data_IF_848156079222
#
_entry.id   IF_848156079222
#
_cell.length_a   1.000
_cell.length_b   1.000
_cell.length_c   1.000
_cell.angle_alpha   90.00
_cell.angle_beta   90.00
_cell.angle_gamma   90.00
#
_symmetry.space_group_name_H-M   'P 1'
#
loop_
_entity.id
_entity.type
_entity.pdbx_description
1 polymer ?
#
# COMPACT_ATOMS: atom_id res chain seq x y z
N UNK A 1 49.51 33.10 -32.72
CA UNK A 1 48.93 32.12 -33.20
C UNK A 1 48.20 31.69 -32.26
N UNK A 2 46.80 31.71 -31.86
CA UNK A 2 46.12 30.67 -31.76
C UNK A 2 45.40 29.78 -32.75
N UNK A 3 45.17 28.18 -32.05
CA UNK A 3 43.92 27.83 -32.81
C UNK A 3 43.78 26.59 -31.40
N UNK A 4 42.95 26.84 -30.93
CA UNK A 4 41.82 25.95 -30.61
C UNK A 4 41.62 24.25 -30.47
N UNK A 5 40.99 23.97 -28.57
CA UNK A 5 40.08 23.20 -28.15
C UNK A 5 39.14 22.48 -29.40
N UNK A 6 39.56 20.96 -28.54
CA UNK A 6 38.54 20.33 -29.50
C UNK A 6 38.13 19.30 -27.60
N UNK A 7 37.36 19.87 -26.81
CA UNK A 7 37.08 18.79 -25.68
C UNK A 7 35.83 18.07 -26.82
N UNK A 8 36.30 16.48 -26.94
CA UNK A 8 35.09 15.62 -26.79
C UNK A 8 34.79 14.84 -25.75
N UNK A 9 33.02 15.48 -25.58
CA UNK A 9 32.52 14.64 -24.74
C UNK A 9 32.27 13.31 -25.01
N UNK A 10 32.19 12.06 -24.35
CA UNK A 10 31.37 10.94 -24.64
C UNK A 10 30.80 10.91 -22.95
N UNK A 11 29.84 11.71 -22.61
CA UNK A 11 28.28 10.94 -22.41
C UNK A 11 28.52 9.30 -22.70
N UNK A 12 27.95 9.01 -21.13
CA UNK A 12 27.44 7.91 -21.18
C UNK A 12 27.77 7.30 -19.13
N UNK A 13 27.50 8.68 -18.78
CA UNK A 13 27.44 8.75 -17.24
C UNK A 13 25.63 9.33 -16.92
N UNK A 14 24.58 8.34 -17.26
CA UNK A 14 23.48 8.59 -17.10
C UNK A 14 22.76 7.27 -17.07
N UNK A 15 22.91 5.91 -16.57
CA UNK A 15 22.17 5.12 -16.62
C UNK A 15 23.07 3.62 -16.12
N UNK A 16 22.62 3.50 -14.50
CA UNK A 16 22.44 2.32 -14.12
C UNK A 16 22.62 2.62 -12.51
N UNK A 17 22.99 3.33 -11.72
CA UNK A 17 23.10 3.52 -10.56
C UNK A 17 21.95 4.08 -9.59
N UNK A 18 20.39 3.50 -10.17
CA UNK A 18 19.49 3.51 -9.59
C UNK A 18 19.25 1.43 -8.42
N UNK A 19 20.01 2.08 -7.10
CA UNK A 19 19.34 1.27 -6.01
C UNK A 19 19.24 0.02 -6.16
N UNK A 20 19.54 -0.86 -6.27
CA UNK A 20 19.04 -2.74 -5.67
C UNK A 20 18.06 -2.82 -4.35
N UNK A 21 18.21 -2.09 -3.52
CA UNK A 21 17.63 -1.73 -1.93
C UNK A 21 16.19 -1.03 -2.02
N UNK A 22 16.27 -0.08 -2.98
CA UNK A 22 15.07 0.83 -2.55
C UNK A 22 13.71 0.25 -3.84
N UNK A 23 14.64 -0.05 -4.73
CA UNK A 23 13.39 -0.73 -6.07
C UNK A 23 12.98 -2.40 -5.23
N UNK A 24 13.83 -3.12 -4.59
CA UNK A 24 12.92 -4.16 -3.75
C UNK A 24 11.85 -3.90 -2.68
N UNK A 25 12.15 -3.04 -2.11
CA UNK A 25 11.51 -2.57 -0.88
C UNK A 25 10.28 -1.71 -1.81
N UNK A 26 10.35 -1.11 -2.66
CA UNK A 26 9.06 -0.98 -3.77
C UNK A 26 8.32 -2.05 -3.83
N UNK A 27 9.07 -2.43 -4.99
CA UNK A 27 8.00 -3.89 -5.28
C UNK A 27 7.75 -4.56 -4.22
N UNK A 28 8.12 -4.85 -3.23
CA UNK A 28 7.40 -5.61 -2.18
C UNK A 28 5.92 -4.90 -1.68
N UNK A 29 6.22 -3.84 -1.14
CA UNK A 29 5.21 -2.46 -0.94
C UNK A 29 4.23 -2.61 -1.78
N UNK A 30 4.82 -2.80 -3.26
CA UNK A 30 3.32 -2.41 -4.04
C UNK A 30 2.50 -4.08 -4.19
N UNK A 31 3.27 -4.99 -4.06
CA UNK A 31 3.01 -6.23 -3.90
C UNK A 31 1.67 -6.31 -2.77
N UNK A 32 2.68 -6.42 -1.47
CA UNK A 32 1.47 -5.94 -0.24
C UNK A 32 0.05 -5.38 -0.71
N UNK A 33 0.31 -3.67 -1.19
CA UNK A 33 -0.92 -3.15 -1.57
C UNK A 33 -1.80 -4.28 -2.40
N UNK A 34 -1.20 -4.75 -3.58
CA UNK A 34 -1.97 -5.35 -3.98
C UNK A 34 -2.81 -6.68 -3.69
N UNK A 35 -2.05 -7.35 -2.95
CA UNK A 35 -2.53 -8.60 -1.91
C UNK A 35 -3.90 -7.93 -1.71
N UNK A 36 -3.18 -6.94 -0.67
CA UNK A 36 -4.99 -6.28 0.04
C UNK A 36 -5.66 -5.59 -0.78
N UNK A 37 -5.65 -4.94 -2.18
CA UNK A 37 -6.50 -4.75 -2.68
C UNK A 37 -7.59 -5.95 -3.35
N UNK A 38 -6.84 -6.50 -3.69
CA UNK A 38 -7.49 -7.82 -3.78
C UNK A 38 -8.07 -8.94 -3.04
N UNK A 39 -8.48 -8.57 -1.39
CA UNK A 39 -9.31 -9.03 -1.04
C UNK A 39 -10.83 -8.88 -1.20
N UNK A 40 -11.40 -10.40 -1.42
CA UNK A 40 -12.97 -10.22 -1.78
C UNK A 40 -13.60 -10.37 -0.01
N UNK A 41 -14.83 -10.03 -0.59
CA UNK A 41 -15.95 -10.33 0.43
C UNK A 41 -15.94 -11.66 0.55
N UNK A 42 -15.83 -12.33 1.91
CA UNK A 42 -16.07 -14.02 2.25
C UNK A 42 -14.60 -14.56 2.05
N UNK A 43 -13.91 -13.89 1.67
CA UNK A 43 -11.90 -14.39 1.80
C UNK A 43 -11.56 -14.60 3.00
N UNK A 44 -11.19 -15.48 3.49
CA UNK A 44 -10.13 -15.79 4.64
C UNK A 44 -8.49 -14.94 4.54
N UNK A 45 -7.76 -14.06 5.36
CA UNK A 45 -6.51 -13.97 4.78
C UNK A 45 -5.39 -14.53 5.61
N UNK A 46 -4.29 -14.90 4.92
CA UNK A 46 -3.34 -15.57 5.98
C UNK A 46 -1.65 -14.31 5.73
N UNK A 47 -1.63 -13.59 6.45
CA UNK A 47 -0.18 -12.46 6.37
C UNK A 47 0.71 -13.60 6.10
N UNK A 48 0.97 -14.40 6.86
CA UNK A 48 2.57 -14.95 6.63
C UNK A 48 2.75 -15.40 5.27
N UNK A 49 1.73 -16.12 4.74
CA UNK A 49 2.09 -16.46 3.66
C UNK A 49 1.60 -15.71 2.29
N UNK A 50 0.82 -14.71 2.69
CA UNK A 50 0.44 -13.77 1.41
C UNK A 50 -0.64 -14.26 0.48
N UNK A 51 -1.29 -15.44 1.41
CA UNK A 51 -2.67 -15.94 0.61
C UNK A 51 -4.09 -15.88 1.15
N UNK A 52 -4.91 -16.26 0.44
CA UNK A 52 -6.46 -16.44 0.23
C UNK A 52 -7.26 -16.82 0.21
N UNK A 53 -8.24 -17.45 0.70
CA UNK A 53 -8.99 -19.35 0.83
C UNK A 53 -10.79 -18.15 0.23
N UNK A 54 -11.65 -18.58 0.05
CA UNK A 54 -12.44 -18.50 -0.51
C UNK A 54 -13.32 -19.62 0.68
N UNK A 55 -14.78 -19.22 1.19
CA UNK A 55 -15.52 -19.37 2.11
C UNK A 55 -16.41 -20.09 1.28
N UNK A 56 -16.37 -21.25 1.43
CA UNK A 56 -17.31 -22.48 0.32
C UNK A 56 -17.94 -22.97 1.96
N UNK A 57 -19.40 -23.65 1.63
CA UNK A 57 -20.07 -25.02 2.06
C UNK A 57 -19.49 -25.44 3.01
N UNK A 58 -18.78 -26.31 1.88
CA UNK A 58 -17.77 -27.44 1.81
C UNK A 58 -16.50 -27.25 3.05
N UNK A 59 -15.69 -25.66 3.03
CA UNK A 59 -15.27 -25.76 3.91
C UNK A 59 -15.66 -24.83 5.57
N UNK A 60 -16.83 -24.99 5.68
CA UNK A 60 -17.85 -24.52 6.76
C UNK A 60 -17.27 -26.02 8.28
N UNK A 61 -17.09 -27.18 7.36
CA UNK A 61 -17.04 -28.13 8.26
C UNK A 61 -15.80 -28.34 9.17
N UNK A 62 -14.84 -27.90 8.05
CA UNK A 62 -13.21 -27.76 8.29
C UNK A 62 -13.65 -26.43 9.44
N UNK A 63 -13.69 -25.48 9.74
CA UNK A 63 -13.83 -24.38 9.75
C UNK A 63 -14.50 -24.48 11.26
N UNK A 64 -15.61 -25.53 11.46
CA UNK A 64 -16.33 -25.73 12.64
C UNK A 64 -15.45 -26.71 13.71
N UNK A 65 -14.38 -27.36 12.97
CA UNK A 65 -12.94 -27.44 13.95
C UNK A 65 -12.27 -27.14 14.19
N UNK A 66 -11.54 -26.02 13.24
CA UNK A 66 -10.79 -25.12 13.22
C UNK A 66 -11.15 -23.50 14.55
N UNK A 67 -12.55 -23.70 14.31
CA UNK A 67 -13.40 -22.45 15.19
C UNK A 67 -13.27 -23.18 16.09
N UNK A 68 -13.61 -24.27 17.18
CA UNK A 68 -13.84 -25.17 18.24
C UNK A 68 -12.46 -25.65 18.93
N UNK A 69 -11.32 -25.52 18.07
CA UNK A 69 -9.50 -25.73 18.50
C UNK A 69 -9.43 -24.19 18.68
N UNK A 70 -9.96 -23.09 18.33
CA UNK A 70 -9.13 -22.15 18.61
C UNK A 70 -8.38 -21.37 17.63
N UNK A 71 -7.73 -21.98 16.16
CA UNK A 71 -7.09 -21.94 15.68
C UNK A 71 -7.42 -20.11 14.83
N UNK A 72 -8.35 -19.77 14.65
CA UNK A 72 -8.67 -18.46 14.69
C UNK A 72 -8.85 -17.78 15.29
N UNK A 73 -7.73 -17.66 16.10
CA UNK A 73 -7.06 -16.56 17.70
C UNK A 73 -7.40 -14.97 17.68
N UNK A 74 -7.70 -14.24 18.54
CA UNK A 74 -7.29 -13.02 18.59
C UNK A 74 -5.84 -12.62 18.02
N UNK A 75 -4.71 -13.46 18.07
CA UNK A 75 -3.50 -12.75 17.49
C UNK A 75 -3.70 -13.34 15.90
N UNK A 76 -4.45 -13.93 15.40
CA UNK A 76 -4.74 -13.94 14.14
C UNK A 76 -5.26 -12.97 13.44
N UNK A 77 -6.33 -12.50 14.15
CA UNK A 77 -7.04 -11.13 13.98
C UNK A 77 -5.94 -9.53 14.27
N UNK A 78 -5.37 -9.38 15.64
CA UNK A 78 -4.40 -8.37 15.76
C UNK A 78 -3.01 -8.41 14.34
N UNK A 79 -2.65 -9.53 14.52
CA UNK A 79 -1.47 -9.65 12.63
C UNK A 79 -1.81 -8.88 11.76
N UNK A 80 -3.52 -9.78 11.60
CA UNK A 80 -4.45 -9.19 10.13
C UNK A 80 -4.12 -7.41 10.49
N UNK A 81 -4.93 -6.94 11.18
CA UNK A 81 -4.84 -5.16 11.46
C UNK A 81 -3.74 -5.09 11.56
N UNK A 82 -2.14 -5.11 12.31
CA UNK A 82 -0.68 -4.61 12.43
C UNK A 82 -0.94 -4.90 10.70
N UNK A 83 -0.83 -5.98 9.56
CA UNK A 83 -0.45 -5.83 8.66
C UNK A 83 -1.08 -4.87 8.05
N UNK A 84 -2.58 -4.63 7.75
CA UNK A 84 -2.71 -3.26 7.14
C UNK A 84 -2.25 -1.70 7.30
N UNK A 85 -2.32 -1.97 8.70
CA UNK A 85 -1.16 -0.52 9.40
C UNK A 85 -0.07 -0.60 8.87
N UNK A 86 0.74 -1.51 8.73
CA UNK A 86 2.40 -1.38 8.82
C UNK A 86 2.27 -1.08 7.10
N UNK A 87 1.28 -1.99 6.49
CA UNK A 87 1.79 -1.77 4.83
C UNK A 87 1.23 -0.22 4.10
N UNK A 88 -0.09 0.06 4.97
CA UNK A 88 -0.52 1.75 4.99
C UNK A 88 0.84 2.54 5.24
N UNK A 89 0.96 2.55 6.57
CA UNK A 89 2.29 3.37 7.04
C UNK A 89 3.91 3.56 5.88
N UNK A 90 4.12 2.62 5.52
CA UNK A 90 5.19 2.19 4.96
C UNK A 90 4.52 2.81 3.72
N UNK A 91 3.18 2.66 2.57
CA UNK A 91 3.01 3.22 1.98
C UNK A 91 2.98 5.04 1.80
N UNK A 92 2.76 5.57 2.83
CA UNK A 92 2.31 7.42 3.38
C UNK A 92 3.98 7.38 3.32
N UNK A 93 4.90 6.73 4.25
CA UNK A 93 6.46 6.82 4.34
C UNK A 93 6.77 7.36 3.32
N UNK A 94 6.81 6.10 2.30
CA UNK A 94 7.00 6.16 0.70
C UNK A 94 7.28 7.36 -0.04
N UNK A 95 5.39 7.39 0.10
CA UNK A 95 5.21 8.94 -0.84
C UNK A 95 5.74 10.15 -0.06
N UNK A 96 5.88 10.49 1.18
CA UNK A 96 6.38 11.26 1.47
C UNK A 96 8.26 11.94 0.94
N UNK A 97 8.53 10.25 1.28
CA UNK A 97 10.23 11.11 0.81
C UNK A 97 10.04 10.70 -0.45
N UNK A 98 9.60 10.25 -1.49
CA UNK A 98 9.45 10.54 -2.50
C UNK A 98 9.27 12.19 -3.72
N UNK A 99 8.31 12.87 -2.53
CA UNK A 99 6.99 13.86 -2.77
C UNK A 99 8.66 15.13 -2.39
N UNK A 100 9.68 14.65 -1.19
CA UNK A 100 10.49 15.59 -1.14
C UNK A 100 11.71 15.63 -2.35
N UNK A 101 11.83 14.93 -3.45
CA UNK A 101 12.92 14.84 -4.32
C UNK A 101 12.23 15.29 -5.88
N UNK A 102 13.11 16.42 -6.32
CA UNK A 102 12.33 17.52 -7.38
C UNK A 102 12.73 16.30 -8.68
N UNK A 103 12.00 15.61 -8.91
CA UNK A 103 12.09 14.62 -10.10
C UNK A 103 10.70 14.61 -10.48
N UNK A 104 10.46 14.17 -11.72
CA UNK A 104 9.02 13.48 -12.63
C UNK A 104 9.47 11.75 -12.55
N UNK A 105 10.20 10.93 -11.91
CA UNK A 105 10.02 9.72 -11.66
C UNK A 105 9.21 9.60 -10.07
N UNK A 106 9.62 10.43 -9.22
CA UNK A 106 8.49 10.24 -8.03
C UNK A 106 7.07 10.49 -8.08
N UNK A 107 6.48 11.55 -9.14
CA UNK A 107 5.02 11.42 -9.39
C UNK A 107 4.36 10.31 -10.10
N UNK A 108 4.98 9.36 -10.81
CA UNK A 108 4.90 8.21 -11.16
C UNK A 108 4.62 7.32 -10.07
N UNK A 109 5.59 7.30 -9.45
CA UNK A 109 5.40 6.43 -7.80
C UNK A 109 4.55 6.55 -6.96
N UNK A 110 4.63 7.97 -6.71
CA UNK A 110 3.54 8.47 -5.74
C UNK A 110 2.36 8.36 -6.63
N UNK A 111 2.14 8.56 -7.67
CA UNK A 111 0.50 8.10 -8.13
C UNK A 111 0.16 6.95 -8.19
N UNK A 112 1.45 5.52 -8.38
CA UNK A 112 1.11 4.01 -8.14
C UNK A 112 0.89 3.69 -7.01
N UNK A 113 1.37 4.28 -5.79
CA UNK A 113 1.25 4.06 -4.28
C UNK A 113 -0.05 4.62 -3.75
N UNK A 114 -0.28 5.33 -4.26
CA UNK A 114 -1.81 6.62 -3.93
C UNK A 114 -2.90 5.69 -4.81
N UNK A 115 -2.37 5.50 -5.36
CA UNK A 115 -3.75 4.28 -6.08
C UNK A 115 -4.21 2.76 -5.23
N UNK A 116 -2.85 2.24 -5.07
CA UNK A 116 -2.62 1.07 -4.23
C UNK A 116 -2.75 1.37 -2.94
N UNK A 117 -3.47 2.35 -2.34
CA UNK A 117 -3.87 2.99 -1.22
C UNK A 117 -5.19 2.85 -1.38
N UNK A 118 -5.66 3.18 -2.34
CA UNK A 118 -7.09 3.87 -2.10
C UNK A 118 -8.05 2.32 -3.19
N UNK A 119 -7.47 1.61 -3.23
CA UNK A 119 -7.27 0.04 -4.07
C UNK A 119 -7.43 -1.19 -2.66
N UNK A 120 -6.28 -0.63 -1.70
CA UNK A 120 -6.53 -1.87 -0.50
C UNK A 120 -7.52 -1.09 0.47
N UNK A 121 -8.10 0.04 0.12
CA UNK A 121 -8.61 0.84 1.23
C UNK A 121 -10.02 -0.06 1.13
N UNK A 122 -10.30 -0.27 0.01
CA UNK A 122 -11.32 -1.03 -0.96
C UNK A 122 -11.97 -2.51 -0.44
N UNK A 123 -10.03 -3.74 -0.27
CA UNK A 123 -9.94 -4.40 0.07
C UNK A 123 -10.27 -4.74 1.76
N UNK A 124 -10.04 -3.78 2.39
CA UNK A 124 -10.22 -3.99 3.96
C UNK A 124 -11.54 -4.00 3.96
N UNK A 125 -12.06 -2.50 3.24
CA UNK A 125 -13.61 -2.87 3.23
C UNK A 125 -14.63 -4.11 3.14
N UNK A 126 -14.15 -4.86 2.18
CA UNK A 126 -14.48 -6.08 1.83
C UNK A 126 -14.63 -6.89 3.06
N UNK A 127 -12.69 -7.37 3.42
CA UNK A 127 -12.64 -7.84 4.25
C UNK A 127 -13.11 -7.71 5.62
N UNK A 128 -13.52 -6.64 6.22
CA UNK A 128 -14.78 -5.97 6.93
C UNK A 128 -15.99 -6.34 7.06
N UNK A 129 -16.61 -6.68 5.93
CA UNK A 129 -17.89 -7.04 5.77
C UNK A 129 -17.80 -8.79 6.07
N UNK A 130 -16.72 -9.32 5.58
CA UNK A 130 -16.27 -10.93 5.82
C UNK A 130 -16.43 -11.00 7.48
N UNK A 131 -15.48 -9.77 8.26
CA UNK A 131 -15.53 -10.41 9.71
C UNK A 131 -16.70 -10.13 10.59
N UNK A 132 -17.65 -9.18 9.61
CA UNK A 132 -19.51 -8.87 10.11
C UNK A 132 -20.06 -9.87 10.01
N UNK A 133 -19.87 -10.59 8.83
CA UNK A 133 -20.69 -12.26 8.55
C UNK A 133 -20.30 -13.12 9.24
N UNK A 134 -19.10 -13.10 10.24
CA UNK A 134 -18.63 -13.94 11.13
C UNK A 134 -19.25 -13.59 12.68
N UNK A 135 -19.78 -12.29 12.90
CA UNK A 135 -19.85 -12.00 14.18
C UNK A 135 -18.97 -11.02 14.88
N UNK A 136 -17.34 -10.68 13.97
CA UNK A 136 -16.50 -10.29 14.91
C UNK A 136 -16.60 -8.93 15.22
N UNK A 137 -17.33 -8.39 16.14
CA UNK A 137 -17.82 -6.74 16.12
C UNK A 137 -17.17 -6.52 16.57
N UNK A 138 -15.86 -6.65 17.73
CA UNK A 138 -15.03 -5.92 18.42
C UNK A 138 -13.94 -5.98 17.24
N UNK A 139 -13.72 -7.06 16.05
CA UNK A 139 -12.21 -6.75 15.58
C UNK A 139 -13.29 -6.02 13.95
N UNK A 140 -14.38 -5.87 13.69
CA UNK A 140 -14.78 -5.18 12.91
C UNK A 140 -15.08 -3.23 13.39
N UNK A 141 -15.47 -3.02 14.66
CA UNK A 141 -14.95 -1.79 15.10
C UNK A 141 -13.95 -1.44 14.96
N UNK A 142 -12.62 -2.08 15.04
CA UNK A 142 -11.25 -1.99 15.24
C UNK A 142 -10.98 -1.55 13.56
N UNK A 143 -11.40 -2.06 12.37
CA UNK A 143 -11.04 -2.38 11.13
C UNK A 143 -12.44 -0.80 10.84
N UNK A 144 -13.18 -0.41 11.30
CA UNK A 144 -14.09 0.62 11.14
C UNK A 144 -13.20 2.09 11.69
N UNK A 145 -12.15 2.23 12.83
CA UNK A 145 -11.61 3.18 13.51
C UNK A 145 -10.18 3.49 12.27
N UNK A 146 -9.78 2.16 11.97
CA UNK A 146 -8.71 2.22 10.68
C UNK A 146 -8.87 2.76 9.43
N UNK A 147 -10.07 2.51 8.96
CA UNK A 147 -10.50 2.93 7.82
C UNK A 147 -11.15 4.53 7.98
N UNK A 148 -11.32 5.14 8.82
CA UNK A 148 -11.85 6.24 9.12
C UNK A 148 -10.65 6.94 9.30
N UNK A 149 -9.51 6.55 10.00
CA UNK A 149 -7.81 7.36 9.96
C UNK A 149 -7.61 7.26 8.74
N UNK A 150 -7.58 6.02 7.83
CA UNK A 150 -7.21 5.80 6.33
C UNK A 150 -7.50 7.19 5.68
N UNK A 151 -8.97 7.23 5.75
CA UNK A 151 -9.68 8.51 4.87
C UNK A 151 -8.66 9.94 4.87
N UNK A 152 -9.19 9.94 6.48
CA UNK A 152 -8.15 11.08 6.95
C UNK A 152 -6.79 11.69 6.18
N UNK A 153 -6.23 10.56 6.33
CA UNK A 153 -5.06 10.65 5.77
C UNK A 153 -4.54 10.61 4.45
N UNK A 154 -5.39 10.02 3.89
CA UNK A 154 -5.90 10.12 1.86
C UNK A 154 -6.16 11.41 1.33
N UNK A 155 -7.02 12.70 2.28
CA UNK A 155 -7.72 13.67 2.19
C UNK A 155 -5.96 14.77 2.11
N UNK A 156 -6.05 14.77 3.50
CA UNK A 156 -4.73 15.49 4.15
C UNK A 156 -3.55 15.23 2.71
N UNK A 157 -3.73 13.85 2.08
CA UNK A 157 -2.05 14.06 1.33
C UNK A 157 -2.80 14.68 -0.25
N UNK A 158 -4.05 14.22 -0.45
CA UNK A 158 -4.64 14.60 -2.09
C UNK A 158 -4.49 16.28 -1.67
N UNK A 159 -4.64 17.12 -0.67
CA UNK A 159 -4.60 18.67 -0.38
C UNK A 159 -3.65 18.39 -0.81
N UNK A 160 -2.17 18.21 0.09
CA UNK A 160 -0.99 18.32 -0.17
C UNK A 160 -0.54 18.01 -1.64
N UNK A 161 -0.51 17.18 -2.56
CA UNK A 161 -0.25 16.87 -4.01
C UNK A 161 -0.61 18.47 -4.59
N UNK A 162 -2.30 18.51 -4.41
CA UNK A 162 -2.77 19.29 -5.02
C UNK A 162 -2.08 20.86 -4.46
N UNK A 163 -1.84 21.04 -3.31
CA UNK A 163 -0.92 22.59 -3.11
C UNK A 163 0.19 22.45 -4.10
N UNK A 164 1.49 21.18 -3.96
CA UNK A 164 2.17 21.69 -4.43
C UNK A 164 2.42 21.33 -6.16
N UNK A 165 0.90 21.36 -6.85
CA UNK A 165 1.36 21.15 -8.61
C UNK A 165 0.83 23.13 -8.40
N UNK A 166 0.06 23.85 -7.80
CA UNK A 166 0.14 24.91 -8.00
C UNK A 166 1.04 25.64 -7.82
N UNK A 167 1.79 25.28 -6.99
CA UNK A 167 3.32 26.31 -6.83
C UNK A 167 4.23 25.80 -7.57
N UNK A 168 4.35 24.90 -8.85
CA UNK A 168 5.04 24.79 -9.54
C UNK A 168 4.85 25.24 -11.02
N UNK A 169 2.98 25.43 -10.91
CA UNK A 169 2.59 26.59 -12.11
C UNK A 169 3.04 27.97 -12.23
N UNK A 170 3.46 28.37 -10.85
CA UNK A 170 3.31 29.64 -10.85
C UNK A 170 5.03 30.07 -11.15
N UNK A 171 5.71 29.45 -11.00
CA UNK A 171 6.97 29.12 -11.12
C UNK A 171 7.60 28.93 -12.79
N UNK A 172 6.69 28.69 -13.67
CA UNK A 172 6.63 29.02 -14.87
C UNK A 172 5.89 29.55 -16.05
N UNK A 173 5.37 30.99 -15.44
CA UNK A 173 4.71 32.12 -15.12
C UNK A 173 5.63 33.10 -14.97
#
# INVERSE_FOLDING_TARGET
MESKKKKMASDDEAGTNFVNGREKDLLELVSKLDFIANLKEDEIMYVTSLSKSEYSWGTSFHRTICNLGGLWTTESKKITLDFFKETIDLAFHTINQYMKKNSIYPQAINSMIVKGIIESKKGISNYRETCKKRKEDIFVSEIDGFLKILDVNLENLQERIKRGKKSQSNLLD
#
